data_IF_710771117667
#
_entry.id   IF_710771117667
#
_cell.length_a   1.000
_cell.length_b   1.000
_cell.length_c   1.000
_cell.angle_alpha   90.00
_cell.angle_beta   90.00
_cell.angle_gamma   90.00
#
_symmetry.space_group_name_H-M   'P 1'
#
loop_
_entity.id
_entity.type
_entity.pdbx_description
1 polymer ?
#
# COMPACT_ATOMS: atom_id res chain seq x y z
N UNK A 1 14.58 -46.69 29.44
CA UNK A 1 13.43 -46.51 28.49
C UNK A 1 12.45 -45.58 28.97
N UNK A 2 11.73 -44.67 28.70
CA UNK A 2 11.35 -43.27 29.58
C UNK A 2 11.34 -42.57 30.68
N UNK A 3 12.39 -41.40 30.15
CA UNK A 3 12.69 -40.51 31.41
C UNK A 3 12.74 -38.97 30.86
N UNK A 4 12.54 -38.82 29.43
CA UNK A 4 12.79 -37.58 28.50
C UNK A 4 11.68 -36.89 27.97
N UNK A 5 10.28 -36.94 28.33
CA UNK A 5 9.50 -36.33 27.91
C UNK A 5 8.17 -35.36 28.99
N UNK A 6 8.78 -35.20 30.33
CA UNK A 6 8.13 -34.42 31.20
C UNK A 6 8.64 -32.89 31.74
N UNK A 7 9.86 -32.85 30.87
CA UNK A 7 10.70 -31.19 31.18
C UNK A 7 9.82 -30.28 30.77
N UNK A 8 9.45 -30.30 30.08
CA UNK A 8 8.69 -29.27 28.90
C UNK A 8 7.32 -28.53 28.89
N UNK A 9 6.72 -29.25 29.83
CA UNK A 9 5.36 -28.81 29.61
C UNK A 9 5.13 -27.38 30.27
N UNK A 10 5.61 -27.07 31.42
CA UNK A 10 5.31 -25.96 31.91
C UNK A 10 5.87 -24.72 31.32
N UNK A 11 6.84 -24.55 30.08
CA UNK A 11 7.46 -23.62 28.89
C UNK A 11 5.97 -23.21 28.15
N UNK A 12 4.54 -24.32 27.90
CA UNK A 12 3.75 -23.76 26.93
C UNK A 12 2.95 -22.83 28.13
N UNK A 13 2.88 -22.56 29.39
CA UNK A 13 2.22 -22.16 30.26
C UNK A 13 2.12 -20.62 29.88
N UNK A 14 0.68 -20.28 29.63
CA UNK A 14 0.74 -19.03 28.88
C UNK A 14 1.66 -17.97 30.15
N UNK A 15 1.85 -17.92 31.11
CA UNK A 15 2.00 -17.22 32.58
C UNK A 15 3.58 -16.86 32.13
N UNK A 16 4.23 -17.54 31.27
CA UNK A 16 5.70 -17.86 31.38
C UNK A 16 6.01 -16.75 30.10
N UNK A 17 5.03 -16.54 29.34
CA UNK A 17 5.03 -15.29 28.43
C UNK A 17 4.89 -13.97 28.89
N UNK A 18 4.04 -14.28 29.71
CA UNK A 18 3.51 -12.65 30.10
C UNK A 18 4.30 -11.85 30.75
N UNK A 19 5.74 -12.38 31.17
CA UNK A 19 7.12 -11.79 32.20
C UNK A 19 7.88 -10.88 31.19
N UNK A 20 8.47 -11.74 30.11
CA UNK A 20 9.24 -11.38 28.62
C UNK A 20 8.77 -10.54 28.25
N UNK A 21 7.44 -10.31 27.84
CA UNK A 21 6.33 -9.26 26.99
C UNK A 21 5.77 -8.23 27.38
N UNK A 22 6.09 -8.49 28.60
CA UNK A 22 5.89 -6.57 29.31
C UNK A 22 7.32 -6.10 29.54
N UNK A 23 8.42 -6.39 29.28
CA UNK A 23 9.73 -6.49 29.46
C UNK A 23 10.46 -5.91 27.79
N UNK A 24 10.01 -6.25 26.59
CA UNK A 24 10.52 -5.94 25.42
C UNK A 24 11.00 -4.65 25.78
N UNK A 25 11.99 -4.03 25.53
CA UNK A 25 12.96 -2.75 25.22
C UNK A 25 14.04 -2.84 24.24
N UNK A 26 14.73 -1.91 23.51
CA UNK A 26 15.26 -1.49 22.96
C UNK A 26 16.84 -1.82 23.12
N UNK A 27 17.05 -2.26 24.36
CA UNK A 27 18.39 -3.17 24.72
C UNK A 27 17.86 -4.43 25.23
N UNK A 28 16.95 -5.32 25.56
CA UNK A 28 16.91 -6.64 25.66
C UNK A 28 16.39 -7.19 24.45
N UNK A 29 15.95 -6.75 23.35
CA UNK A 29 15.47 -7.70 22.44
C UNK A 29 15.95 -8.89 21.90
N UNK A 30 17.54 -8.43 21.89
CA UNK A 30 17.93 -9.26 21.08
C UNK A 30 18.46 -10.70 22.21
N UNK A 31 18.77 -10.56 23.40
CA UNK A 31 19.12 -11.36 24.03
C UNK A 31 17.35 -12.43 24.27
N UNK A 32 16.53 -11.44 24.44
CA UNK A 32 15.09 -11.93 24.46
C UNK A 32 14.90 -12.72 23.23
N UNK A 33 15.40 -12.53 22.01
CA UNK A 33 15.43 -13.37 20.79
C UNK A 33 16.17 -14.83 20.66
N UNK A 34 17.62 -14.62 21.42
CA UNK A 34 18.42 -15.26 21.53
C UNK A 34 17.10 -16.67 22.27
N UNK A 35 17.11 -16.41 23.55
CA UNK A 35 15.67 -17.40 24.35
C UNK A 35 15.07 -17.65 23.25
N UNK A 36 14.41 -17.03 22.85
CA UNK A 36 13.30 -17.65 21.95
C UNK A 36 13.56 -18.30 20.91
N UNK A 37 14.64 -18.10 20.20
CA UNK A 37 15.42 -19.08 18.67
C UNK A 37 15.78 -20.32 19.69
N UNK A 38 16.70 -20.29 21.03
CA UNK A 38 17.00 -21.70 21.96
C UNK A 38 15.95 -22.98 22.41
N UNK A 39 14.78 -22.00 23.33
CA UNK A 39 13.73 -22.75 23.84
C UNK A 39 12.62 -23.13 22.25
N UNK A 40 12.76 -22.62 20.90
CA UNK A 40 11.65 -22.51 20.44
C UNK A 40 9.74 -21.43 20.67
N UNK A 41 10.01 -20.92 21.14
CA UNK A 41 9.39 -19.97 21.86
C UNK A 41 8.23 -19.07 20.43
N UNK A 42 7.49 -19.19 19.48
CA UNK A 42 7.34 -18.87 18.22
C UNK A 42 6.12 -17.44 19.28
N UNK A 43 5.89 -17.68 20.08
CA UNK A 43 4.89 -16.48 20.41
C UNK A 43 5.69 -15.17 21.18
N UNK A 44 6.85 -15.71 21.61
CA UNK A 44 7.38 -14.52 22.05
C UNK A 44 8.45 -13.73 21.14
N UNK A 45 9.31 -14.95 19.90
CA UNK A 45 9.74 -14.47 18.51
C UNK A 45 8.62 -13.81 17.67
N UNK A 46 7.30 -14.04 17.51
CA UNK A 46 6.52 -12.71 17.07
C UNK A 46 6.28 -11.64 17.68
N UNK A 47 6.27 -11.52 19.38
CA UNK A 47 6.38 -10.51 19.77
C UNK A 47 7.89 -9.36 19.58
N UNK A 48 8.98 -10.21 19.49
CA UNK A 48 10.17 -9.59 18.85
C UNK A 48 10.32 -8.70 17.66
N UNK A 49 9.62 -9.63 16.63
CA UNK A 49 9.64 -9.37 15.20
C UNK A 49 8.39 -8.05 15.17
N UNK A 50 7.34 -8.17 15.93
CA UNK A 50 6.34 -7.17 15.89
C UNK A 50 7.15 -5.83 16.61
N UNK A 51 7.45 -6.22 17.42
CA UNK A 51 8.21 -5.12 18.02
C UNK A 51 9.36 -4.59 17.15
N UNK A 52 10.54 -5.18 16.86
CA UNK A 52 11.28 -5.02 15.72
C UNK A 52 10.75 -4.06 14.90
N UNK A 53 9.95 -4.49 14.28
CA UNK A 53 8.86 -3.97 13.00
C UNK A 53 8.30 -2.24 13.24
N UNK A 54 8.09 -2.52 14.16
CA UNK A 54 8.01 -0.71 14.71
C UNK A 54 9.02 0.55 15.10
N UNK A 55 10.42 -0.29 15.64
CA UNK A 55 11.52 0.30 16.02
C UNK A 55 12.53 0.60 15.23
N UNK A 56 12.39 -0.61 14.24
CA UNK A 56 13.51 -0.70 12.64
C UNK A 56 14.18 0.74 12.31
N UNK A 57 13.29 1.75 12.48
CA UNK A 57 13.54 3.03 12.23
C UNK A 57 14.53 3.60 12.99
N UNK A 58 14.02 3.66 14.45
CA UNK A 58 14.97 3.94 15.12
C UNK A 58 16.16 3.35 15.15
N UNK A 59 16.47 2.05 15.55
CA UNK A 59 17.45 1.43 15.54
C UNK A 59 18.64 1.81 13.75
N UNK A 60 17.88 1.31 12.80
CA UNK A 60 18.54 2.15 11.49
C UNK A 60 19.45 3.27 11.63
N UNK A 61 18.85 4.18 12.64
CA UNK A 61 19.22 5.64 12.21
C UNK A 61 20.52 6.13 13.35
N UNK A 62 19.73 5.53 14.46
CA UNK A 62 20.20 5.80 15.65
C UNK A 62 21.57 4.46 16.24
N UNK A 63 21.41 3.50 15.75
CA UNK A 63 22.53 2.56 16.20
C UNK A 63 22.50 1.31 15.35
N UNK A 64 23.00 1.89 14.38
CA UNK A 64 23.82 1.05 12.83
C UNK A 64 24.33 0.00 13.65
N UNK A 65 25.27 0.16 14.28
CA UNK A 65 26.05 -0.90 14.62
C UNK A 65 24.68 -2.20 15.24
N UNK A 66 24.10 -2.22 16.36
CA UNK A 66 23.54 -2.84 16.05
C UNK A 66 22.35 -3.26 14.87
N UNK A 67 21.89 -2.78 14.31
CA UNK A 67 21.28 -3.41 13.23
C UNK A 67 22.00 -4.22 12.28
N UNK A 68 23.44 -3.67 11.64
CA UNK A 68 24.04 -4.49 11.58
C UNK A 68 24.85 -6.12 12.21
N UNK A 69 24.31 -6.24 13.34
CA UNK A 69 24.45 -7.41 14.00
C UNK A 69 23.31 -8.40 14.23
N UNK A 70 22.28 -7.86 13.65
CA UNK A 70 20.86 -8.84 13.90
C UNK A 70 21.24 -10.27 13.11
N UNK A 71 20.46 -10.90 13.49
CA UNK A 71 20.48 -12.30 13.40
C UNK A 71 19.67 -12.65 11.91
N UNK A 72 20.19 -13.53 10.76
CA UNK A 72 19.39 -13.45 9.64
C UNK A 72 18.31 -14.25 9.26
N UNK A 73 17.95 -14.71 10.26
CA UNK A 73 16.17 -15.49 11.05
C UNK A 73 15.50 -14.05 11.02
N UNK A 74 15.72 -13.52 12.06
CA UNK A 74 15.31 -12.25 12.56
C UNK A 74 14.93 -11.12 11.69
N UNK A 75 15.91 -10.81 10.94
CA UNK A 75 16.16 -9.94 9.77
C UNK A 75 15.03 -10.29 8.54
N UNK A 76 15.49 -11.91 8.03
CA UNK A 76 14.48 -12.20 7.13
C UNK A 76 13.10 -12.62 7.58
N UNK A 77 12.42 -12.51 8.74
CA UNK A 77 11.16 -12.33 9.30
C UNK A 77 10.54 -10.92 9.40
N UNK A 78 11.37 -9.99 9.85
CA UNK A 78 10.83 -8.66 9.43
C UNK A 78 11.08 -8.36 8.08
N UNK A 79 11.43 -8.20 7.21
CA UNK A 79 11.88 -7.86 6.23
C UNK A 79 10.35 -8.38 5.09
N UNK A 80 9.97 -9.84 5.65
CA UNK A 80 9.02 -10.55 5.19
C UNK A 80 7.36 -9.83 5.55
N UNK A 81 7.46 -9.57 7.13
CA UNK A 81 6.38 -8.61 7.44
C UNK A 81 5.73 -7.10 6.59
N UNK A 82 4.73 -7.60 6.39
CA UNK A 82 3.31 -6.45 5.72
C UNK A 82 3.49 -4.94 6.82
N UNK A 83 3.33 -5.00 8.18
CA UNK A 83 3.38 -4.15 9.06
C UNK A 83 4.66 -2.93 9.21
N UNK A 84 5.70 -3.38 7.82
CA UNK A 84 7.18 -2.48 8.35
C UNK A 84 6.85 -1.12 7.71
N UNK A 85 6.40 -0.26 8.19
CA UNK A 85 5.51 1.10 7.79
C UNK A 85 6.80 2.46 8.21
N UNK A 86 7.90 1.93 9.02
CA UNK A 86 8.79 2.63 9.13
C UNK A 86 9.83 3.29 8.64
N UNK A 87 10.26 2.33 7.76
CA UNK A 87 11.23 2.68 6.74
C UNK A 87 10.44 2.67 5.46
N UNK A 88 11.00 3.37 4.28
CA UNK A 88 10.82 3.16 2.71
C UNK A 88 11.22 2.17 2.40
N UNK A 89 11.03 1.38 1.09
CA UNK A 89 12.07 0.58 0.94
C UNK A 89 13.19 0.62 -0.02
N UNK A 90 13.84 2.28 -0.27
CA UNK A 90 15.25 2.69 -0.54
C UNK A 90 16.10 2.27 0.83
N UNK A 91 15.25 2.60 2.07
CA UNK A 91 15.60 2.78 3.07
C UNK A 91 16.20 1.00 4.01
N UNK A 92 15.23 0.02 3.04
CA UNK A 92 15.40 -1.38 3.74
C UNK A 92 16.30 -1.80 2.73
N UNK A 93 16.03 -1.53 1.56
CA UNK A 93 17.25 -1.72 0.19
C UNK A 93 18.47 -1.49 0.99
N UNK A 94 18.71 -0.48 1.64
CA UNK A 94 20.47 -0.10 1.97
C UNK A 94 21.00 -0.57 3.19
N UNK A 95 20.04 -0.68 4.10
CA UNK A 95 19.60 -1.88 5.10
C UNK A 95 20.21 -3.49 5.16
N UNK A 96 19.88 -3.99 3.75
CA UNK A 96 19.91 -5.10 3.43
C UNK A 96 21.58 -5.49 2.89
N UNK A 97 21.60 -4.36 1.96
CA UNK A 97 23.21 -4.19 1.42
C UNK A 97 24.66 -4.00 2.69
N UNK A 98 24.12 -3.33 3.36
CA UNK A 98 25.36 -3.33 4.31
C UNK A 98 25.24 -3.94 5.69
N UNK A 99 24.19 -4.47 5.82
CA UNK A 99 24.02 -5.87 6.79
C UNK A 99 25.17 -6.81 5.79
N UNK A 100 24.95 -7.67 4.51
CA UNK A 100 25.33 -7.95 3.45
C UNK A 100 26.92 -8.14 3.56
N UNK A 101 27.62 -7.12 3.06
CA UNK A 101 28.73 -6.34 2.99
C UNK A 101 29.25 -6.25 4.20
N UNK A 102 28.69 -5.83 5.60
CA UNK A 102 29.33 -5.88 7.26
C UNK A 102 30.23 -7.15 7.29
N UNK A 103 29.72 -8.34 7.46
CA UNK A 103 30.17 -9.81 7.44
C UNK A 103 30.81 -10.95 6.47
N UNK A 104 30.60 -9.84 4.63
CA UNK A 104 30.44 -10.75 3.63
C UNK A 104 29.61 -11.77 3.48
N UNK A 105 28.29 -12.04 4.08
CA UNK A 105 27.28 -13.31 4.20
C UNK A 105 26.77 -13.19 3.09
N UNK A 106 27.61 -12.96 1.61
CA UNK A 106 26.52 -13.27 0.29
C UNK A 106 26.02 -14.48 -0.10
N UNK A 107 25.77 -15.53 0.78
CA UNK A 107 25.47 -16.61 0.36
C UNK A 107 23.80 -16.39 0.71
N UNK A 108 23.69 -15.26 1.87
CA UNK A 108 22.03 -15.21 2.23
C UNK A 108 20.99 -14.12 1.21
N UNK A 109 22.41 -13.79 -0.01
CA UNK A 109 21.53 -12.40 -0.81
C UNK A 109 20.67 -12.97 -1.30
N UNK A 110 20.43 -13.78 -2.54
CA UNK A 110 19.32 -14.41 -3.18
C UNK A 110 18.02 -13.86 -2.57
N UNK A 111 18.03 -15.01 -0.74
CA UNK A 111 17.43 -15.03 -0.22
C UNK A 111 16.73 -13.60 0.76
N UNK A 112 17.47 -12.65 0.64
CA UNK A 112 16.79 -11.84 1.49
C UNK A 112 16.81 -10.32 0.68
N UNK A 113 17.22 -10.44 -0.85
CA UNK A 113 16.71 -9.36 -1.76
C UNK A 113 15.90 -9.08 -2.39
N UNK A 114 14.98 -10.54 -2.26
CA UNK A 114 13.69 -11.09 -3.12
C UNK A 114 12.50 -10.17 -2.18
N UNK A 115 13.03 -10.21 -0.91
CA UNK A 115 11.84 -9.50 0.03
C UNK A 115 11.84 -7.53 0.03
N UNK A 116 13.03 -7.16 -0.36
CA UNK A 116 12.47 -6.40 -1.29
C UNK A 116 11.57 -5.40 -2.14
N UNK A 117 10.99 -4.54 -2.14
CA UNK A 117 10.09 -4.43 -2.84
C UNK A 117 10.07 -3.63 -3.68
N UNK A 118 10.79 -3.59 -4.80
CA UNK A 118 12.05 -2.53 -5.68
C UNK A 118 10.34 -1.71 -6.71
N UNK A 119 9.44 -2.20 -6.46
CA UNK A 119 8.29 -1.46 -7.48
C UNK A 119 7.40 -0.43 -6.74
N UNK A 120 7.94 -0.26 -5.52
CA UNK A 120 7.41 0.74 -4.81
C UNK A 120 8.94 1.71 -4.18
N UNK A 121 9.62 1.99 -5.03
CA UNK A 121 10.82 2.58 -4.67
C UNK A 121 10.87 3.62 -5.97
N UNK A 122 11.49 5.08 -5.90
CA UNK A 122 11.61 5.93 -6.69
C UNK A 122 12.26 5.48 -8.00
N UNK A 123 11.26 5.82 -9.42
CA UNK A 123 12.15 5.54 -10.55
C UNK A 123 13.52 6.14 -10.86
N UNK A 124 14.03 7.08 -10.15
CA UNK A 124 15.51 7.54 -10.13
C UNK A 124 16.56 6.77 -9.59
N UNK A 125 15.84 6.37 -8.39
CA UNK A 125 16.57 5.67 -7.17
C UNK A 125 16.93 3.99 -8.16
N UNK A 126 16.06 3.15 -8.98
CA UNK A 126 15.99 2.03 -9.97
C UNK A 126 16.95 1.94 -10.51
N UNK A 127 17.43 3.58 -11.44
CA UNK A 127 18.04 3.47 -12.48
C UNK A 127 19.38 3.48 -11.95
N UNK A 128 19.44 4.13 -10.44
CA UNK A 128 21.08 4.51 -10.01
C UNK A 128 21.38 3.14 -9.71
N UNK A 129 20.76 2.06 -8.82
CA UNK A 129 20.68 0.87 -8.61
C UNK A 129 20.77 -0.22 -9.39
N UNK A 130 20.26 -0.19 -10.86
CA UNK A 130 20.87 -1.24 -11.96
C UNK A 130 21.86 -0.59 -12.44
N UNK A 131 22.81 0.76 -12.59
CA UNK A 131 23.84 1.19 -12.97
C UNK A 131 25.17 0.97 -12.27
N UNK A 132 24.69 1.65 -10.88
CA UNK A 132 25.97 1.75 -9.89
C UNK A 132 26.27 0.78 -9.00
N UNK A 133 25.23 -0.37 -8.81
CA UNK A 133 25.42 -1.12 -7.63
C UNK A 133 26.31 -2.10 -8.01
N UNK A 134 27.16 -2.82 -7.13
CA UNK A 134 28.29 -3.91 -7.95
C UNK A 134 27.52 -5.12 -7.32
N UNK A 135 26.31 -5.35 -6.16
CA UNK A 135 25.25 -6.36 -5.87
C UNK A 135 24.27 -6.91 -6.76
N UNK A 136 23.89 -5.70 -7.42
CA UNK A 136 23.08 -6.21 -8.53
C UNK A 136 23.87 -6.35 -10.01
N UNK A 137 24.98 -5.75 -9.73
CA UNK A 137 25.33 -6.74 -11.09
C UNK A 137 25.71 -7.59 -10.94
N UNK A 138 26.15 -8.05 -10.35
CA UNK A 138 26.83 -9.46 -9.88
C UNK A 138 25.71 -10.56 -10.23
N UNK A 139 24.66 -10.21 -8.97
CA UNK A 139 23.30 -11.25 -9.07
C UNK A 139 22.17 -11.15 -9.87
N UNK A 140 21.69 -12.31 -10.77
CA UNK A 140 21.46 -12.12 -11.65
C UNK A 140 19.60 -12.06 -11.54
N UNK A 141 19.39 -12.40 -10.26
CA UNK A 141 18.21 -12.41 -9.21
C UNK A 141 17.54 -10.90 -9.23
N UNK A 142 18.72 -10.22 -8.47
CA UNK A 142 18.16 -8.83 -8.55
C UNK A 142 18.26 -7.66 -9.43
N UNK A 143 19.23 -7.92 -10.60
CA UNK A 143 18.96 -7.80 -11.71
C UNK A 143 17.52 -7.34 -12.60
N UNK A 144 16.97 -9.15 -12.77
CA UNK A 144 15.57 -9.06 -12.54
C UNK A 144 14.78 -8.53 -11.84
N UNK A 145 14.74 -8.43 -11.08
CA UNK A 145 13.74 -7.81 -9.70
C UNK A 145 14.03 -6.06 -10.22
N UNK A 146 14.97 -5.91 -10.11
CA UNK A 146 14.96 -4.18 -10.83
C UNK A 146 14.42 -3.62 -11.89
N UNK A 147 14.46 -5.00 -13.11
CA UNK A 147 14.17 -4.79 -14.65
C UNK A 147 12.81 -5.23 -14.39
N UNK A 148 12.15 -5.88 -13.59
CA UNK A 148 10.67 -6.43 -13.22
C UNK A 148 10.07 -4.63 -12.99
N UNK A 149 10.67 -4.36 -11.85
CA UNK A 149 9.78 -2.90 -11.28
C UNK A 149 10.00 -1.49 -12.47
N UNK A 150 11.35 -1.98 -12.60
CA UNK A 150 11.15 -0.30 -14.06
C UNK A 150 10.06 -0.65 -15.08
N UNK A 151 10.08 -2.22 -15.64
CA UNK A 151 8.98 -2.40 -16.48
C UNK A 151 6.73 -2.08 -15.78
N UNK A 152 7.55 -2.02 -14.41
CA UNK A 152 5.91 -1.94 -13.77
C UNK A 152 6.04 -0.16 -13.66
N UNK A 153 6.90 0.67 -13.64
CA UNK A 153 6.80 1.54 -13.67
C UNK A 153 6.75 2.77 -15.16
N UNK A 154 7.26 2.03 -15.88
CA UNK A 154 6.96 2.15 -17.57
C UNK A 154 5.36 1.90 -18.03
N UNK A 155 4.68 1.08 -17.38
CA UNK A 155 3.67 1.11 -17.40
C UNK A 155 2.28 1.57 -16.85
N UNK A 156 2.49 3.14 -16.29
CA UNK A 156 2.14 3.62 -15.53
C UNK A 156 0.60 3.18 -15.45
N UNK A 157 -0.23 3.01 -16.25
CA UNK A 157 -2.17 3.50 -16.68
C UNK A 157 -2.17 1.89 -16.32
N UNK A 158 -1.47 0.70 -16.73
CA UNK A 158 -1.56 -0.32 -16.45
C UNK A 158 -0.85 -1.31 -14.98
N UNK A 159 -0.63 -0.34 -13.97
CA UNK A 159 0.10 -0.55 -12.93
C UNK A 159 -1.10 -1.27 -11.95
N UNK A 160 -2.49 -0.62 -12.08
CA UNK A 160 -3.76 -1.35 -10.93
C UNK A 160 -4.05 -2.87 -11.57
N UNK A 161 -3.37 -3.48 -12.86
CA UNK A 161 -3.73 -4.92 -13.57
C UNK A 161 -2.53 -5.34 -12.88
N UNK A 162 -1.55 -4.91 -12.59
CA UNK A 162 0.24 -5.57 -12.39
C UNK A 162 0.29 -5.66 -11.20
N UNK A 163 -0.83 -6.11 -10.63
CA UNK A 163 -0.06 -6.32 -8.48
C UNK A 163 0.59 -7.27 -8.30
N UNK A 164 1.46 -7.54 -7.98
CA UNK A 164 1.82 -8.94 -6.90
C UNK A 164 2.15 -8.34 -5.36
N UNK A 165 2.71 -9.44 -4.77
CA UNK A 165 3.02 -9.31 -3.28
C UNK A 165 4.15 -8.23 -3.22
N UNK A 166 5.03 -7.91 -4.32
CA UNK A 166 6.28 -7.25 -4.74
C UNK A 166 5.91 -5.66 -4.77
N UNK A 167 4.52 -5.31 -5.32
CA UNK A 167 3.88 -3.78 -5.79
C UNK A 167 3.09 -3.61 -4.82
N UNK A 168 2.61 -4.36 -3.35
CA UNK A 168 1.73 -3.96 -2.59
C UNK A 168 1.96 -3.39 -1.50
N UNK A 169 1.92 -2.06 -1.40
CA UNK A 169 2.36 -1.17 -0.38
C UNK A 169 2.13 -1.98 1.13
N UNK A 170 3.49 -1.63 2.13
CA UNK A 170 2.98 -1.91 3.14
C UNK A 170 2.45 -1.39 4.20
N UNK A 171 1.27 -2.35 4.43
CA UNK A 171 0.34 -1.20 5.58
C UNK A 171 0.12 -2.02 6.83
N UNK A 172 -0.09 -1.17 8.20
CA UNK A 172 -0.45 -1.37 9.33
C UNK A 172 -2.06 -2.26 9.46
N UNK A 173 -2.59 -1.51 8.69
CA UNK A 173 -4.18 -1.40 8.99
C UNK A 173 -5.23 -1.19 7.76
N UNK A 174 -6.56 -1.54 7.97
CA UNK A 174 -7.61 -1.15 7.50
C UNK A 174 -8.02 0.72 7.31
N UNK A 175 -7.41 1.07 6.49
CA UNK A 175 -7.08 2.57 6.11
C UNK A 175 -8.54 3.29 5.90
N UNK A 176 -9.30 4.47 6.35
CA UNK A 176 -10.05 5.08 5.33
C UNK A 176 -9.68 6.58 4.81
N UNK A 177 -10.46 6.94 3.71
CA UNK A 177 -9.69 7.97 3.24
C UNK A 177 -11.00 8.41 2.52
N UNK A 178 -10.77 10.06 2.32
CA UNK A 178 -11.55 10.49 2.31
C UNK A 178 -11.08 11.98 0.75
N UNK A 179 -11.97 11.98 0.21
CA UNK A 179 -11.60 12.32 -1.06
C UNK A 179 -12.12 13.69 -1.45
N UNK A 180 -12.06 14.84 -1.33
CA UNK A 180 -12.95 15.96 -2.21
C UNK A 180 -14.16 16.44 -1.22
N UNK A 181 -15.37 16.48 -1.84
CA UNK A 181 -16.63 17.04 -0.95
C UNK A 181 -16.98 18.81 -0.91
N UNK A 182 -17.76 19.09 -0.31
CA UNK A 182 -18.31 20.55 -0.40
C UNK A 182 -17.83 20.91 0.93
N UNK A 183 -17.32 22.14 1.57
CA UNK A 183 -17.26 22.87 2.77
C UNK A 183 -18.24 23.59 2.98
N UNK A 184 -18.80 24.15 3.96
CA UNK A 184 -19.91 25.07 4.34
C UNK A 184 -18.91 26.62 3.66
N UNK A 185 -17.94 26.84 3.77
CA UNK A 185 -17.45 27.75 3.14
C UNK A 185 -16.50 27.86 1.63
N UNK A 186 -16.32 26.97 1.58
CA UNK A 186 -15.96 26.62 -0.01
C UNK A 186 -16.56 25.72 -0.39
N UNK A 187 -17.07 26.23 -1.87
CA UNK A 187 -18.25 25.37 -2.41
C UNK A 187 -17.58 23.81 -3.39
N UNK A 188 -16.59 23.46 -3.19
CA UNK A 188 -15.58 22.38 -3.21
C UNK A 188 -14.37 22.36 -3.25
N UNK A 189 -13.48 20.96 -2.43
CA UNK A 189 -12.19 20.83 -2.08
C UNK A 189 -11.52 19.96 -2.45
N UNK A 190 -10.18 20.39 -2.71
CA UNK A 190 -9.53 19.00 -3.47
C UNK A 190 -8.94 18.40 -2.73
N UNK A 191 -8.92 18.52 -1.23
CA UNK A 191 -8.29 17.77 0.32
C UNK A 191 -8.57 16.08 0.14
N UNK A 192 -7.46 15.73 0.18
CA UNK A 192 -7.55 13.39 0.23
C UNK A 192 -7.16 13.87 1.61
N UNK A 193 -7.73 13.37 2.38
CA UNK A 193 -7.66 12.87 3.68
C UNK A 193 -7.93 11.63 4.57
N UNK A 194 -6.75 10.56 5.09
CA UNK A 194 -6.27 9.83 5.52
C UNK A 194 -7.43 9.09 7.30
N UNK A 195 -7.36 8.45 7.63
CA UNK A 195 -7.64 8.06 8.74
C UNK A 195 -7.17 6.43 9.10
N UNK A 196 -5.82 6.59 9.77
CA UNK A 196 -5.49 4.73 10.34
C UNK A 196 -6.07 4.87 11.60
N UNK A 197 -6.99 3.75 12.25
CA UNK A 197 -7.40 3.38 13.40
C UNK A 197 -6.18 2.73 14.13
N UNK A 198 -5.22 2.08 13.57
CA UNK A 198 -3.99 1.59 14.70
C UNK A 198 -2.99 1.94 14.84
N UNK A 199 -3.01 3.33 14.09
CA UNK A 199 -2.03 4.50 14.78
C UNK A 199 -2.62 5.40 16.22
N UNK A 200 -3.56 4.67 16.71
CA UNK A 200 -4.15 5.57 17.71
C UNK A 200 -4.11 4.14 19.44
N UNK A 201 -3.49 3.40 19.04
CA UNK A 201 -3.56 2.55 20.30
C UNK A 201 -2.45 3.12 21.56
N UNK A 202 -1.31 4.14 20.31
CA UNK A 202 -0.39 5.23 21.60
C UNK A 202 -1.07 6.69 21.90
N UNK A 203 -1.72 7.37 20.92
CA UNK A 203 -2.42 8.60 21.44
C UNK A 203 -3.89 8.54 21.58
N UNK A 204 -3.94 8.08 23.18
CA UNK A 204 -4.80 9.08 23.99
C UNK A 204 -4.29 10.27 24.36
N UNK A 205 -4.85 11.17 23.77
CA UNK A 205 -4.62 12.76 24.38
C UNK A 205 -5.66 13.14 23.38
N UNK A 206 -6.77 14.26 23.85
CA UNK A 206 -7.29 15.06 23.49
C UNK A 206 -7.98 15.60 22.07
N UNK A 207 -9.40 15.57 21.48
CA UNK A 207 -9.74 16.19 20.74
C UNK A 207 -9.64 16.89 19.63
N UNK A 208 -8.64 16.56 19.29
CA UNK A 208 -8.18 16.49 17.59
C UNK A 208 -9.07 15.53 16.45
N UNK A 209 -9.33 15.96 15.85
CA UNK A 209 -9.35 15.09 14.62
C UNK A 209 -8.15 14.53 13.88
N UNK A 210 -7.80 13.00 14.32
CA UNK A 210 -6.80 11.72 13.93
C UNK A 210 -6.43 12.13 12.65
N UNK A 211 -7.24 13.14 11.38
CA UNK A 211 -7.11 12.93 10.06
C UNK A 211 -5.77 13.74 9.44
N UNK A 212 -5.42 13.11 8.77
CA UNK A 212 -3.51 13.23 8.18
C UNK A 212 -4.00 13.56 6.34
N UNK A 213 -3.44 14.90 6.26
CA UNK A 213 -3.98 15.45 4.65
C UNK A 213 -2.74 14.94 3.78
N UNK A 214 -2.60 14.26 2.61
CA UNK A 214 -1.99 13.61 1.71
C UNK A 214 -2.45 15.25 0.48
N UNK A 215 -1.50 14.60 -0.52
CA UNK A 215 -1.26 15.27 -1.69
C UNK A 215 -2.83 15.42 -2.35
N UNK A 216 -3.25 16.98 -2.71
CA UNK A 216 -4.64 17.15 -2.92
C UNK A 216 -4.52 17.43 -4.17
N UNK A 217 -6.06 16.78 -4.50
CA UNK A 217 -6.49 16.38 -5.98
C UNK A 217 -5.67 17.70 -6.92
N UNK A 218 -6.09 17.55 -8.00
CA UNK A 218 -5.47 18.55 -9.27
C UNK A 218 -7.00 19.12 -9.41
N UNK A 219 -8.00 18.88 -9.06
CA UNK A 219 -8.73 19.71 -9.31
C UNK A 219 -10.14 19.43 -8.12
N UNK A 220 -10.72 20.83 -7.18
CA UNK A 220 -11.97 20.71 -6.41
C UNK A 220 -12.84 19.71 -7.18
N UNK A 221 -13.54 19.10 -6.30
CA UNK A 221 -14.61 18.53 -7.04
C UNK A 221 -15.56 17.60 -5.72
N UNK A 222 -17.14 17.87 -6.00
CA UNK A 222 -18.31 17.08 -5.55
C UNK A 222 -18.90 16.41 -6.24
N UNK A 223 -20.09 15.27 -5.70
CA UNK A 223 -20.82 14.50 -6.37
C UNK A 223 -20.01 13.61 -7.65
N UNK A 224 -18.90 13.64 -7.37
CA UNK A 224 -17.73 12.45 -8.24
C UNK A 224 -17.80 10.93 -7.58
N UNK A 225 -17.29 10.13 -8.10
CA UNK A 225 -17.42 8.53 -7.83
C UNK A 225 -16.07 8.12 -7.58
N UNK A 226 -15.53 7.06 -6.46
CA UNK A 226 -14.30 6.33 -5.99
C UNK A 226 -14.38 5.02 -6.31
N UNK A 227 -13.39 4.68 -6.64
CA UNK A 227 -13.18 3.45 -6.78
C UNK A 227 -11.54 2.99 -6.42
N UNK A 228 -11.26 1.65 -6.06
CA UNK A 228 -10.48 1.05 -5.51
C UNK A 228 -10.15 -0.20 -6.14
N UNK A 229 -8.83 -0.11 -7.20
CA UNK A 229 -8.44 -0.62 -8.03
C UNK A 229 -6.85 -0.94 -8.18
N UNK A 230 -6.70 -2.07 -7.41
CA UNK A 230 -5.03 -2.87 -8.01
C UNK A 230 -4.26 -1.90 -6.74
N UNK A 231 -4.59 -1.30 -5.55
CA UNK A 231 -4.14 -0.15 -4.58
C UNK A 231 -4.08 0.97 -5.10
N UNK A 232 -4.84 1.74 -6.01
CA UNK A 232 -4.99 2.82 -6.87
C UNK A 232 -6.39 3.16 -6.44
N UNK A 233 -6.73 4.44 -6.35
CA UNK A 233 -7.38 5.05 -5.84
C UNK A 233 -8.14 6.10 -7.04
N UNK A 234 -8.78 5.99 -7.59
CA UNK A 234 -9.76 6.42 -8.73
C UNK A 234 -10.96 7.24 -8.80
N UNK A 235 -10.92 8.56 -8.90
CA UNK A 235 -11.68 9.92 -8.41
C UNK A 235 -12.21 9.70 -10.13
N UNK A 236 -13.55 9.96 -10.47
CA UNK A 236 -14.21 10.08 -11.35
C UNK A 236 -15.13 11.20 -11.55
N UNK A 237 -15.02 11.40 -12.70
CA UNK A 237 -16.20 13.13 -12.45
C UNK A 237 -16.78 14.09 -11.88
N UNK A 238 -17.79 13.80 -11.15
CA UNK A 238 -18.33 14.85 -10.01
C UNK A 238 -18.40 16.02 -10.98
N UNK A 239 -18.57 17.38 -9.72
CA UNK A 239 -18.94 18.94 -10.30
C UNK A 239 -17.94 19.41 -9.96
N UNK A 240 -17.92 20.43 -11.05
CA UNK A 240 -16.32 21.56 -10.43
C UNK A 240 -17.08 22.83 -10.43
N UNK A 241 -16.43 24.10 -10.00
CA UNK A 241 -16.77 25.12 -10.04
C UNK A 241 -15.54 25.81 -11.24
N UNK A 242 -16.32 26.55 -12.25
CA UNK A 242 -15.80 27.06 -13.54
C UNK A 242 -15.46 28.71 -12.74
N UNK A 243 -14.76 29.49 -13.57
CA UNK A 243 -14.40 30.62 -13.17
C UNK A 243 -15.57 31.83 -13.10
N UNK A 244 -16.07 31.14 -13.67
CA UNK A 244 -17.59 32.13 -13.84
C UNK A 244 -18.67 31.93 -12.97
N UNK A 245 -18.18 31.07 -11.75
CA UNK A 245 -19.24 30.91 -10.54
C UNK A 245 -20.29 29.70 -10.87
N UNK A 246 -20.29 29.27 -12.21
CA UNK A 246 -21.25 27.96 -12.42
C UNK A 246 -20.62 26.71 -11.98
N UNK A 247 -21.16 26.13 -11.64
CA UNK A 247 -21.09 24.36 -11.46
C UNK A 247 -20.90 23.62 -12.74
N UNK A 248 -20.70 23.06 -12.68
CA UNK A 248 -21.18 21.79 -14.05
C UNK A 248 -20.12 20.49 -13.82
N UNK A 249 -21.32 19.28 -13.94
CA UNK A 249 -20.78 18.48 -14.47
C UNK A 249 -19.55 17.80 -15.09
N UNK A 250 -18.50 16.85 -14.88
CA UNK A 250 -17.24 16.83 -15.35
C UNK A 250 -16.79 15.82 -15.97
N UNK A 251 -16.02 15.52 -17.10
CA UNK A 251 -15.57 14.00 -17.51
C UNK A 251 -14.36 13.66 -17.26
N UNK A 252 -13.97 14.69 -16.31
CA UNK A 252 -12.26 14.24 -16.28
C UNK A 252 -12.01 13.24 -15.13
N UNK A 253 -11.21 12.65 -15.07
CA UNK A 253 -10.62 11.70 -13.95
C UNK A 253 -9.15 11.54 -13.59
N UNK A 254 -9.12 11.41 -12.29
CA UNK A 254 -7.77 11.27 -11.94
C UNK A 254 -7.47 10.04 -11.02
N UNK A 255 -6.16 9.29 -10.71
CA UNK A 255 -6.23 8.31 -9.60
C UNK A 255 -4.88 8.77 -8.76
N UNK A 256 -5.15 8.16 -7.32
CA UNK A 256 -3.88 8.51 -6.50
C UNK A 256 -3.25 7.52 -6.20
N UNK A 257 -1.76 7.84 -6.18
CA UNK A 257 -0.74 6.40 -5.81
C UNK A 257 -0.80 6.72 -4.37
N UNK A 258 -1.17 6.10 -3.84
CA UNK A 258 -0.83 6.09 -2.23
C UNK A 258 0.72 6.32 -1.73
N UNK A 259 1.62 5.61 -3.18
CA UNK A 259 3.40 5.07 -2.77
C UNK A 259 4.12 6.34 -2.77
N UNK A 260 3.76 7.05 -3.92
CA UNK A 260 4.47 8.75 -4.65
C UNK A 260 3.65 9.80 -3.84
N UNK A 261 2.57 9.51 -2.91
CA UNK A 261 1.35 10.31 -2.70
C UNK A 261 1.40 11.47 -3.38
N UNK A 262 1.15 10.85 -4.69
CA UNK A 262 0.77 11.68 -5.92
C UNK A 262 -0.79 11.21 -6.93
N UNK A 263 -0.61 12.42 -7.41
CA UNK A 263 -1.78 12.28 -8.83
C UNK A 263 -1.95 12.27 -9.74
N UNK A 264 -2.35 11.42 -10.73
CA UNK A 264 -1.84 11.28 -12.27
C UNK A 264 -3.53 11.16 -12.72
N UNK A 265 -3.63 12.01 -13.67
CA UNK A 265 -4.41 12.09 -14.80
C UNK A 265 -4.69 11.34 -15.61
N UNK A 266 -6.07 11.06 -15.73
CA UNK A 266 -5.95 9.31 -16.48
C UNK A 266 -7.17 10.10 -17.80
N UNK A 267 -7.36 9.32 -18.77
CA UNK A 267 -8.18 9.77 -19.48
C UNK A 267 -9.78 10.33 -19.34
N UNK A 268 -10.39 11.23 -19.97
CA UNK A 268 -11.52 11.55 -19.51
C UNK A 268 -12.48 10.85 -19.99
N UNK A 269 -13.95 10.60 -19.56
CA UNK A 269 -15.42 10.13 -19.87
C UNK A 269 -15.51 10.45 -21.62
N UNK A 270 -16.91 9.79 -21.76
CA UNK A 270 -17.46 10.31 -22.91
C UNK A 270 -17.80 11.86 -22.70
N UNK A 271 -18.42 11.24 -21.81
CA UNK A 271 -19.74 11.86 -21.38
C UNK A 271 -19.49 12.62 -19.76
N UNK A 272 -19.77 14.19 -20.05
CA UNK A 272 -19.49 14.41 -18.21
C UNK A 272 -20.51 13.63 -17.54
N UNK A 273 -20.29 13.45 -16.30
CA UNK A 273 -20.65 12.36 -14.95
C UNK A 273 -20.85 13.16 -13.70
N UNK A 274 -22.30 13.47 -13.28
CA UNK A 274 -22.37 13.53 -11.59
C UNK A 274 -23.22 12.86 -11.30
N UNK A 275 -23.08 12.74 -10.01
CA UNK A 275 -24.20 12.03 -9.36
C UNK A 275 -24.74 10.70 -10.07
N UNK A 276 -23.22 9.56 -10.25
CA UNK A 276 -23.72 8.37 -10.93
C UNK A 276 -23.15 7.15 -10.05
N UNK A 277 -22.86 6.04 -10.64
CA UNK A 277 -21.93 4.83 -10.08
C UNK A 277 -20.92 4.64 -10.79
N UNK A 278 -19.52 4.32 -9.47
CA UNK A 278 -18.85 4.18 -10.33
C UNK A 278 -18.30 2.44 -10.19
N UNK A 279 -18.41 1.57 -10.72
CA UNK A 279 -18.01 0.31 -10.12
C UNK A 279 -16.50 -0.31 -10.76
N UNK A 280 -15.95 -1.39 -9.95
CA UNK A 280 -14.87 -2.16 -10.57
C UNK A 280 -15.68 -3.70 -11.00
N UNK A 281 -15.04 -3.96 -12.27
CA UNK A 281 -15.82 -5.38 -12.21
C UNK A 281 -14.36 -6.03 -13.72
N UNK A 282 -13.94 -7.19 -13.02
CA UNK A 282 -12.36 -7.26 -13.43
C UNK A 282 -11.78 -6.65 -13.48
N UNK A 283 -11.22 -6.54 -15.39
CA UNK A 283 -9.68 -5.57 -15.48
C UNK A 283 -10.45 -4.31 -15.84
N UNK A 284 -11.71 -4.18 -15.56
CA UNK A 284 -12.03 -2.29 -15.85
C UNK A 284 -13.31 -1.31 -15.06
N UNK A 285 -12.72 0.05 -14.94
CA UNK A 285 -13.83 0.45 -14.32
C UNK A 285 -15.32 0.91 -15.02
N UNK A 286 -16.16 0.70 -14.74
CA UNK A 286 -17.43 0.71 -14.94
C UNK A 286 -18.12 2.17 -14.71
N UNK A 287 -18.68 3.22 -14.90
CA UNK A 287 -19.43 4.60 -14.78
C UNK A 287 -20.93 4.18 -15.67
N UNK A 288 -21.46 4.09 -14.45
CA UNK A 288 -23.27 3.46 -14.60
C UNK A 288 -24.20 5.33 -14.43
N UNK A 289 -24.84 5.51 -15.14
CA UNK A 289 -25.75 6.60 -15.06
C UNK A 289 -25.18 7.71 -15.06
N UNK A 290 -26.18 8.52 -14.08
CA UNK A 290 -25.64 9.88 -13.65
C UNK A 290 -26.51 10.77 -14.40
N UNK A 291 -26.33 12.29 -13.85
CA UNK A 291 -26.59 13.36 -15.03
C UNK A 291 -25.12 13.80 -15.58
N UNK A 292 -25.57 14.32 -16.85
CA UNK A 292 -24.49 15.26 -17.85
C UNK A 292 -24.45 16.67 -17.49
N UNK A 293 -23.91 17.97 -18.19
CA UNK A 293 -23.66 19.44 -17.65
C UNK A 293 -25.21 20.40 -18.13
N UNK A 294 -25.99 19.57 -18.67
CA UNK A 294 -27.22 19.75 -19.25
C UNK A 294 -28.51 19.31 -17.93
N UNK A 295 -27.81 18.58 -17.02
CA UNK A 295 -28.96 18.15 -16.15
C UNK A 295 -29.61 16.68 -16.46
N UNK A 296 -29.41 16.11 -17.73
CA UNK A 296 -29.87 15.39 -18.40
C UNK A 296 -29.47 13.91 -17.93
N UNK A 297 -30.60 13.38 -16.84
CA UNK A 297 -30.52 11.98 -16.66
C UNK A 297 -29.37 10.92 -17.87
N UNK A 298 -28.65 10.30 -18.00
CA UNK A 298 -27.94 9.37 -18.87
C UNK A 298 -28.16 7.98 -18.43
N UNK A 299 -28.87 7.28 -19.68
CA UNK A 299 -28.96 5.86 -19.82
C UNK A 299 -27.85 4.93 -20.37
N UNK A 300 -26.51 5.81 -20.21
CA UNK A 300 -25.37 5.49 -21.21
C UNK A 300 -24.51 4.88 -19.15
N UNK A 301 -23.87 3.24 -20.30
CA UNK A 301 -22.49 3.09 -19.56
C UNK A 301 -21.35 3.24 -20.20
N UNK A 302 -20.36 3.57 -19.06
CA UNK A 302 -19.06 3.70 -19.39
C UNK A 302 -17.99 3.12 -18.76
N UNK A 303 -17.31 1.87 -20.15
CA UNK A 303 -16.33 1.45 -19.18
C UNK A 303 -14.63 2.25 -19.65
N UNK A 304 -14.01 2.16 -18.69
CA UNK A 304 -12.19 2.70 -18.61
C UNK A 304 -11.61 1.25 -18.74
N UNK A 305 -10.16 1.80 -19.47
CA UNK A 305 -9.70 0.21 -19.94
C UNK A 305 -8.50 0.60 -19.63
N UNK A 306 -7.85 0.32 -18.23
CA UNK A 306 -6.56 0.69 -18.05
C UNK A 306 -5.56 0.42 -18.26
N UNK A 307 -5.12 -0.64 -19.03
CA UNK A 307 -3.97 -0.44 -19.95
C UNK A 307 -4.29 0.12 -21.03
N UNK A 308 -4.99 0.69 -21.85
CA UNK A 308 -4.85 1.20 -22.85
C UNK A 308 -5.05 3.10 -22.35
N UNK A 309 -5.11 3.55 -21.73
CA UNK A 309 -5.61 4.65 -20.54
C UNK A 309 -6.80 5.38 -21.21
N UNK A 310 -8.10 4.67 -22.24
CA UNK A 310 -9.31 4.85 -22.50
C UNK A 310 -10.42 4.61 -22.22
N UNK A 311 -11.64 5.74 -22.05
CA UNK A 311 -12.74 5.03 -21.72
C UNK A 311 -13.69 4.52 -23.44
N UNK A 312 -14.66 3.49 -23.37
CA UNK A 312 -15.35 3.41 -24.36
C UNK A 312 -16.57 3.64 -23.53
N UNK A 313 -17.92 3.76 -24.86
CA UNK A 313 -19.12 3.21 -24.54
C UNK A 313 -19.51 1.93 -24.63
N UNK A 314 -20.02 1.35 -23.41
CA UNK A 314 -20.03 0.24 -23.21
C UNK A 314 -21.87 -0.62 -23.75
N UNK A 315 -22.23 -0.57 -24.79
CA UNK A 315 -23.82 -0.46 -25.19
C UNK A 315 -24.38 -2.08 -24.56
N UNK A 316 -23.09 -3.11 -24.28
CA UNK A 316 -24.23 -4.48 -25.02
C UNK A 316 -23.84 -4.63 -22.84
N UNK A 317 -23.98 -3.92 -22.03
CA UNK A 317 -24.07 -4.08 -20.39
C UNK A 317 -25.48 -3.43 -20.40
N UNK A 318 -26.24 -3.83 -20.16
CA UNK A 318 -27.85 -3.25 -19.92
C UNK A 318 -27.62 -2.77 -18.36
N UNK A 319 -28.44 -1.99 -17.99
CA UNK A 319 -28.54 -1.34 -16.44
C UNK A 319 -28.77 -2.69 -15.56
N UNK A 320 -29.93 -3.55 -16.24
CA UNK A 320 -30.02 -4.92 -15.93
C UNK A 320 -29.27 -5.86 -15.21
N UNK A 321 -28.11 -5.96 -16.07
CA UNK A 321 -26.92 -7.14 -16.25
C UNK A 321 -25.89 -6.45 -15.37
N UNK A 322 -26.10 -4.92 -14.73
CA UNK A 322 -25.30 -4.51 -13.65
C UNK A 322 -26.11 -4.78 -12.01
N UNK A 323 -27.36 -4.50 -12.27
CA UNK A 323 -28.34 -4.78 -10.96
C UNK A 323 -28.36 -6.77 -10.88
N UNK A 324 -28.23 -7.43 -12.24
CA UNK A 324 -27.91 -8.96 -11.17
C UNK A 324 -26.57 -9.35 -10.85
N UNK A 325 -25.52 -9.02 -12.08
CA UNK A 325 -24.35 -8.96 -10.99
C UNK A 325 -24.24 -8.26 -9.47
N UNK A 326 -24.92 -6.88 -9.51
CA UNK A 326 -24.83 -6.36 -8.06
C UNK A 326 -25.73 -7.48 -7.14
N UNK A 327 -26.78 -7.76 -7.34
CA UNK A 327 -27.21 -9.18 -6.50
C UNK A 327 -26.74 -10.30 -6.44
N UNK A 328 -25.61 -10.21 -7.09
CA UNK A 328 -25.06 -11.83 -6.99
C UNK A 328 -25.12 -12.80 -7.79
N UNK A 329 -26.55 -12.42 -8.93
CA UNK A 329 -27.12 -13.50 -9.36
C UNK A 329 -26.28 -13.92 -10.98
N UNK A 330 -24.99 -12.74 -11.65
CA UNK A 330 -24.07 -13.45 -12.68
C UNK A 330 -23.26 -13.86 -12.48
N UNK A 331 -22.12 -14.49 -12.54
CA UNK A 331 -20.78 -14.80 -12.59
C UNK A 331 -19.98 -14.56 -13.64
N UNK A 332 -19.14 -13.38 -13.78
CA UNK A 332 -18.12 -13.45 -14.86
C UNK A 332 -18.56 -12.78 -15.93
N UNK A 333 -18.63 -11.51 -15.20
CA UNK A 333 -18.69 -10.51 -16.72
C UNK A 333 -17.31 -9.80 -16.72
#
# INVERSE_FOLDING_TARGET
MMSSFEEHEWLTHPSVYVFPLQELSSVNYLELYRVADLFHLPALEEAVVGFLVEHLSELSHSRQDEALQLPYRLLREVLKSDRLTSLSEEEIWKLVVLWLEHDCQYQYTEDLIQHVRYGLMDVPALHHLARSHSLVQSSPTAASLVEEALDYHHGTFAQPLRQSARTRPRFQSLTLYIAGGRKRESSRVRELRYFNPAAQEHVRVSGGSNWSELAPMPTGRSHHCVALMGNFLFVVGGEVEHSTGRTCAVRTACRYDPRGNCWTEIASMKACREHFVLGVLGQFLYAVGGRNELRQVLPSVERYCPKRNKWMNNPDIGFIDLLDWAHGNLEGL
#
